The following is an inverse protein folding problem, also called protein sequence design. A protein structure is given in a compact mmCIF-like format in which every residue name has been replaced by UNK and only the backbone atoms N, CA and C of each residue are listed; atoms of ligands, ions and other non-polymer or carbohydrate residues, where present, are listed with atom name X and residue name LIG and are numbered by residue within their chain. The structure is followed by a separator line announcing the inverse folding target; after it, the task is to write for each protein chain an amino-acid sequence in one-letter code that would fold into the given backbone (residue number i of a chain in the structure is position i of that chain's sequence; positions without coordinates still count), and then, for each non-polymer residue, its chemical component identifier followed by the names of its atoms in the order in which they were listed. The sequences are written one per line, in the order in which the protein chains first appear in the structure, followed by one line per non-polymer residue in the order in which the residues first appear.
data_IF_557127811278
#
_entry.id   IF_557127811278
#
_cell.length_a   1.000
_cell.length_b   1.000
_cell.length_c   1.000
_cell.angle_alpha   90.00
_cell.angle_beta   90.00
_cell.angle_gamma   90.00
#
_symmetry.space_group_name_H-M   'P 1'
#
loop_
_entity.id
_entity.type
_entity.pdbx_description
1 polymer ?
#
# COMPACT_ATOMS: atom_id res chain seq x y z
N UNK A 1 -4.18 1.17 24.64
CA UNK A 1 -3.40 0.18 23.69
C UNK A 1 -3.79 0.72 22.14
N UNK A 2 -3.18 0.94 21.04
CA UNK A 2 -3.82 1.38 19.92
C UNK A 2 -3.92 0.19 19.10
N UNK A 3 -5.21 -0.14 18.79
CA UNK A 3 -5.93 -0.76 18.29
C UNK A 3 -5.07 -0.72 16.56
N UNK A 4 -5.19 -2.13 16.40
CA UNK A 4 -4.26 -2.09 14.66
C UNK A 4 -5.65 -2.49 14.28
N UNK A 5 -5.55 -2.17 12.64
CA UNK A 5 -6.58 -2.39 11.60
C UNK A 5 -5.66 -2.63 10.51
N UNK A 6 -6.55 -3.42 9.95
CA UNK A 6 -6.66 -3.68 8.19
C UNK A 6 -6.76 -3.06 7.53
N UNK A 7 -5.87 -2.31 6.29
CA UNK A 7 -5.67 -1.24 5.49
C UNK A 7 -5.74 -2.62 4.26
N UNK A 8 -6.09 -2.55 3.41
CA UNK A 8 -5.68 -2.42 2.20
C UNK A 8 -5.22 -1.89 0.77
N UNK A 9 -4.13 -1.47 0.66
CA UNK A 9 -3.42 -0.50 -0.81
C UNK A 9 -3.29 -1.22 -2.49
N UNK A 10 -3.67 -0.01 -2.78
CA UNK A 10 -3.74 0.18 -3.94
C UNK A 10 -2.62 0.92 -5.04
N UNK A 11 -1.97 0.30 -5.82
CA UNK A 11 -0.97 1.33 -6.33
C UNK A 11 -1.25 0.73 -7.65
N UNK A 12 -1.68 2.16 -8.19
CA UNK A 12 -1.49 2.42 -9.61
C UNK A 12 0.16 3.15 -10.40
N UNK A 13 0.38 2.29 -11.22
CA UNK A 13 1.49 2.60 -12.08
C UNK A 13 0.89 4.33 -13.41
N UNK A 14 1.13 5.15 -13.56
CA UNK A 14 0.47 5.85 -14.38
C UNK A 14 0.90 5.83 -15.77
N UNK A 15 1.94 4.89 -16.09
CA UNK A 15 2.52 4.48 -17.03
C UNK A 15 3.66 3.50 -17.18
N UNK A 16 4.15 2.89 -17.61
CA UNK A 16 5.45 1.82 -18.05
C UNK A 16 6.54 2.64 -17.68
N UNK A 17 6.50 3.47 -17.27
CA UNK A 17 8.24 4.14 -17.34
C UNK A 17 8.65 4.35 -15.82
N UNK A 18 7.09 4.46 -15.20
CA UNK A 18 7.23 4.07 -13.68
C UNK A 18 7.28 2.93 -13.33
N UNK A 19 6.72 2.18 -14.08
CA UNK A 19 6.61 0.66 -14.18
C UNK A 19 7.80 0.10 -13.95
N UNK A 20 8.33 0.44 -15.03
CA UNK A 20 9.73 -0.33 -15.27
C UNK A 20 11.03 0.13 -14.36
N UNK A 21 10.77 1.56 -13.86
CA UNK A 21 11.83 2.18 -12.98
C UNK A 21 11.75 1.47 -11.46
N UNK A 22 10.49 1.09 -10.66
CA UNK A 22 9.76 1.39 -9.61
C UNK A 22 9.29 -0.06 -9.03
N UNK A 23 8.77 -0.72 -9.69
CA UNK A 23 8.19 -2.30 -9.61
C UNK A 23 9.24 -3.42 -8.76
N UNK A 24 10.40 -3.19 -9.34
CA UNK A 24 11.46 -3.79 -8.74
C UNK A 24 11.50 -3.95 -7.45
N UNK A 25 11.39 -2.67 -6.90
CA UNK A 25 11.99 -2.16 -5.53
C UNK A 25 10.86 -1.77 -4.86
N UNK A 26 9.43 -1.97 -5.52
CA UNK A 26 8.17 -1.39 -4.74
C UNK A 26 7.93 -1.94 -3.76
N UNK A 27 8.08 -3.42 -3.01
CA UNK A 27 7.95 -3.90 -1.88
C UNK A 27 9.00 -3.32 -0.71
N UNK A 28 10.33 -3.22 -1.27
CA UNK A 28 10.99 -2.65 -0.40
C UNK A 28 11.10 -1.15 0.36
N UNK A 29 10.31 -0.64 -0.90
CA UNK A 29 9.81 0.86 -0.46
C UNK A 29 8.86 1.00 -0.08
N UNK A 30 7.89 -0.07 -0.05
CA UNK A 30 6.82 -0.11 0.95
C UNK A 30 7.14 0.07 2.01
N UNK A 31 7.52 -1.61 2.32
CA UNK A 31 8.09 -2.24 3.49
C UNK A 31 8.55 -0.97 4.91
N UNK A 32 9.48 -0.18 3.90
CA UNK A 32 10.07 1.39 4.49
C UNK A 32 9.39 2.12 4.94
N UNK A 33 8.64 2.50 3.94
CA UNK A 33 8.05 4.24 4.05
C UNK A 33 6.59 3.98 4.96
N UNK A 34 6.15 2.49 4.71
CA UNK A 34 4.28 2.30 5.54
C UNK A 34 5.15 1.80 7.40
N UNK A 35 6.21 0.77 7.16
CA UNK A 35 7.28 0.47 8.09
C UNK A 35 7.39 1.54 9.27
N UNK A 36 7.97 2.85 8.92
CA UNK A 36 8.45 3.93 9.57
C UNK A 36 6.86 4.77 9.96
N UNK A 37 6.02 4.33 9.34
CA UNK A 37 4.35 4.71 10.27
C UNK A 37 3.41 3.85 10.85
N UNK A 38 4.36 2.67 10.90
CA UNK A 38 3.99 1.24 12.40
C UNK A 38 3.19 0.47 11.94
N UNK A 39 3.02 0.47 10.18
CA UNK A 39 2.47 -0.84 9.91
C UNK A 39 3.24 -2.11 9.72
N UNK A 40 2.84 -3.08 10.08
CA UNK A 40 3.45 -3.96 9.79
C UNK A 40 2.54 -5.42 9.09
N UNK A 41 3.18 -6.44 9.39
CA UNK A 41 2.48 -7.83 8.60
C UNK A 41 2.33 -7.45 7.17
N UNK A 42 2.88 -6.60 6.41
CA UNK A 42 3.11 -6.36 4.91
C UNK A 42 3.23 -7.39 4.17
N UNK A 43 1.47 -7.86 4.04
CA UNK A 43 2.33 -8.99 2.66
C UNK A 43 2.60 -8.28 1.45
N UNK A 44 3.09 -9.28 0.55
CA UNK A 44 3.62 -9.26 -0.93
C UNK A 44 2.69 -8.53 -1.58
N UNK A 45 2.98 -7.33 -2.71
CA UNK A 45 2.48 -7.09 -3.57
C UNK A 45 1.97 -8.15 -4.59
N UNK A 46 0.87 -8.29 -5.29
CA UNK A 46 0.00 -8.93 -6.41
C UNK A 46 -0.20 -7.91 -7.28
N UNK A 47 -0.07 -8.54 -8.21
CA UNK A 47 -0.54 -7.41 -10.09
C UNK A 47 -2.18 -7.80 -9.60
N UNK A 48 -2.90 -7.21 -10.21
CA UNK A 48 -4.32 -7.35 -9.97
C UNK A 48 -4.24 -7.55 -11.87
N UNK A 49 -5.46 -9.08 -11.76
CA UNK A 49 -5.15 -9.53 -13.04
C UNK A 49 -6.54 -9.05 -13.99
N UNK A 50 -7.14 -8.21 -13.53
CA UNK A 50 -8.02 -7.49 -14.51
C UNK A 50 -7.74 -6.07 -14.49
N UNK A 51 -6.51 -5.15 -14.30
CA UNK A 51 -6.54 -3.85 -14.32
C UNK A 51 -4.90 -4.42 -14.67
N UNK A 52 -4.41 -3.63 -15.41
CA UNK A 52 -2.97 -3.47 -16.00
C UNK A 52 -2.27 -2.42 -15.63
N UNK A 53 -0.81 -2.41 -14.62
CA UNK A 53 -0.27 -1.58 -13.90
C UNK A 53 -0.77 -1.46 -11.93
N UNK A 54 -1.50 -2.33 -12.43
CA UNK A 54 -2.40 -2.19 -10.38
C UNK A 54 -1.79 -3.30 -9.81
N UNK A 55 -0.78 -2.85 -8.84
CA UNK A 55 -0.70 -3.90 -7.73
C UNK A 55 -1.63 -3.69 -6.32
N UNK A 56 -1.49 -4.91 -5.32
CA UNK A 56 -2.34 -4.72 -4.63
C UNK A 56 -1.80 -4.96 -3.20
N UNK A 57 -2.08 -4.73 -1.88
CA UNK A 57 -1.21 -5.44 -0.98
C UNK A 57 -2.22 -4.90 0.29
N UNK A 58 -2.34 -5.62 1.23
CA UNK A 58 -2.80 -5.76 2.83
C UNK A 58 -1.81 -5.45 4.09
N UNK A 59 -2.26 -4.70 4.90
CA UNK A 59 -1.27 -4.70 5.97
C UNK A 59 -1.67 -4.20 7.34
N UNK A 60 -1.30 -4.06 8.60
CA UNK A 60 -1.69 -4.00 10.00
C UNK A 60 -1.43 -2.41 9.87
N UNK A 61 -1.85 -1.72 10.72
CA UNK A 61 -1.11 -0.06 11.14
C UNK A 61 -2.06 0.03 12.26
N UNK A 62 -1.60 1.22 13.06
CA UNK A 62 -2.47 1.77 13.94
C UNK A 62 -3.71 2.20 13.62
N UNK A 63 -4.82 2.20 14.39
CA UNK A 63 -6.29 3.40 14.14
C UNK A 63 -5.86 4.80 14.19
N UNK A 64 -6.42 5.19 13.12
CA UNK A 64 -6.39 6.99 13.72
C UNK A 64 -5.53 7.48 12.12
N UNK A 65 -4.31 6.72 11.37
CA UNK A 65 -3.56 7.12 10.62
C UNK A 65 -3.86 7.47 9.08
N UNK A 66 -5.14 7.08 9.04
CA UNK A 66 -5.30 6.67 7.52
C UNK A 66 -4.61 7.87 6.73
N UNK A 67 -4.81 8.86 6.96
CA UNK A 67 -4.66 9.89 6.29
C UNK A 67 -3.21 10.45 6.74
N UNK A 68 -2.04 9.77 7.40
CA UNK A 68 -0.22 10.38 6.81
C UNK A 68 -0.08 8.93 6.14
N UNK A 69 -0.90 7.71 6.01
CA UNK A 69 -1.12 6.83 5.33
C UNK A 69 -0.86 7.20 4.17
N UNK A 70 -2.23 8.04 3.29
CA UNK A 70 -2.51 8.59 2.18
C UNK A 70 -1.85 9.57 1.41
N UNK A 71 -1.17 10.01 2.56
CA UNK A 71 0.48 10.81 2.16
C UNK A 71 1.25 10.34 1.77
N UNK A 72 1.52 8.77 2.02
CA UNK A 72 3.12 8.09 1.87
C UNK A 72 3.18 8.50 0.00
N UNK A 73 3.89 9.03 -0.60
CA UNK A 73 4.25 9.06 -2.04
C UNK A 73 5.50 7.84 -1.84
N UNK A 74 4.91 6.71 -2.93
CA UNK A 74 5.83 5.67 -3.25
C UNK A 74 6.86 5.83 -4.44
N UNK A 75 6.58 7.01 -5.25
CA UNK A 75 7.64 7.48 -6.56
C UNK A 75 6.83 8.43 -7.33
N UNK A 76 7.27 8.93 -8.43
CA UNK A 76 6.80 9.45 -9.11
C UNK A 76 6.05 9.16 -10.29
N UNK A 77 4.94 9.49 -10.93
CA UNK A 77 3.78 8.23 -11.53
C UNK A 77 3.40 7.35 -10.76
N UNK A 78 3.04 7.27 -9.75
CA UNK A 78 2.32 6.17 -8.95
C UNK A 78 1.69 6.80 -8.42
N UNK A 79 0.33 6.49 -8.06
CA UNK A 79 -1.06 6.72 -7.48
C UNK A 79 -0.86 5.73 -6.69
N UNK A 80 -1.56 5.84 -5.23
CA UNK A 80 -1.94 5.13 -4.28
C UNK A 80 -3.49 5.71 -3.28
N UNK A 81 -4.06 4.45 -3.64
CA UNK A 81 -5.22 4.67 -2.66
C UNK A 81 -5.61 3.74 -1.55
N UNK A 82 -5.96 4.15 -0.26
CA UNK A 82 -5.89 3.37 0.80
C UNK A 82 -7.23 2.98 1.47
N UNK A 83 -7.38 2.53 1.97
CA UNK A 83 -8.83 2.01 2.69
C UNK A 83 -8.89 1.11 3.65
N UNK A 84 -9.23 1.30 4.83
CA UNK A 84 -9.77 0.75 5.90
C UNK A 84 -10.58 -0.55 5.46
N UNK A 85 -9.94 -2.25 5.40
CA UNK A 85 -10.48 -3.11 5.27
C UNK A 85 -11.74 -3.30 6.96
N UNK A 86 -12.69 -3.01 6.89
CA UNK A 86 -13.51 -3.46 7.91
C UNK A 86 -13.76 -5.28 8.19
N UNK A 87 -13.14 -5.28 9.24
CA UNK A 87 -13.23 -6.57 9.61
C UNK A 87 -14.76 -7.39 9.66
N UNK A 88 -15.56 -7.61 9.12
CA UNK A 88 -16.65 -8.43 9.06
C UNK A 88 -15.99 -9.88 9.71
N UNK A 89 -16.40 -10.10 11.08
CA UNK A 89 -16.60 -10.97 11.95
C UNK A 89 -17.37 -11.83 11.56
N UNK A 90 -17.87 -12.92 10.80
CA UNK A 90 -18.47 -13.57 10.96
C UNK A 90 -18.62 -14.82 11.59
#
# INVERSE_FOLDING_TARGET
MSEYVQYKLQIRYENYDAYEKYDKDIQDTLETKYGELGATHIQRCYVSPSVRLLLVTSFEAPDGILDELRSVKLGEGIATDIRMEEYRRR
#
